data_IF_466631842958
#
_entry.id   IF_466631842958
#
_cell.length_a   1.000
_cell.length_b   1.000
_cell.length_c   1.000
_cell.angle_alpha   90.00
_cell.angle_beta   90.00
_cell.angle_gamma   90.00
#
_symmetry.space_group_name_H-M   'P 1'
#
loop_
_entity.id
_entity.type
_entity.pdbx_description
1 polymer ?
#
# COMPACT_ATOMS: atom_id res chain seq x y z
N UNK A 1 -59.05 32.65 -7.82
CA UNK A 1 -58.14 33.10 -8.93
C UNK A 1 -56.94 33.98 -7.84
N UNK A 2 -56.05 33.64 -8.01
CA UNK A 2 -55.02 33.80 -7.21
C UNK A 2 -53.77 35.25 -7.73
N UNK A 3 -53.70 36.42 -7.65
CA UNK A 3 -52.59 36.95 -8.31
C UNK A 3 -51.16 37.17 -7.16
N UNK A 4 -50.04 36.70 -8.06
CA UNK A 4 -49.02 36.44 -7.45
C UNK A 4 -48.17 37.90 -8.03
N UNK A 5 -47.91 39.02 -7.16
CA UNK A 5 -46.84 39.78 -6.87
C UNK A 5 -45.39 39.31 -8.13
N UNK A 6 -45.07 40.30 -9.03
CA UNK A 6 -44.17 40.02 -9.43
C UNK A 6 -42.81 41.29 -8.91
N UNK A 7 -42.01 40.81 -8.10
CA UNK A 7 -40.46 40.92 -7.53
C UNK A 7 -39.53 41.29 -8.94
N UNK A 8 -39.26 42.39 -8.97
CA UNK A 8 -38.45 43.08 -9.55
C UNK A 8 -36.77 42.68 -8.92
N UNK A 9 -35.54 42.19 -9.94
CA UNK A 9 -34.84 41.74 -9.46
C UNK A 9 -33.77 43.59 -9.01
N UNK A 10 -33.92 43.19 -7.68
CA UNK A 10 -32.82 44.79 -7.58
C UNK A 10 -31.08 43.86 -7.42
N UNK A 11 -30.43 44.74 -8.22
CA UNK A 11 -28.85 45.06 -8.04
C UNK A 11 -28.62 44.70 -6.90
N UNK A 12 -27.96 43.89 -6.16
CA UNK A 12 -26.95 43.99 -5.01
C UNK A 12 -25.34 44.29 -4.87
N UNK A 13 -25.32 45.37 -4.82
CA UNK A 13 -23.96 45.73 -4.81
C UNK A 13 -22.96 44.92 -3.77
N UNK A 14 -22.45 44.22 -4.11
CA UNK A 14 -21.70 43.67 -2.29
C UNK A 14 -20.34 43.29 -2.71
N UNK A 15 -19.50 44.50 -2.16
CA UNK A 15 -18.50 44.87 -2.16
C UNK A 15 -17.65 43.79 -1.51
N UNK A 16 -16.44 43.66 -2.03
CA UNK A 16 -15.64 41.82 -1.80
C UNK A 16 -15.21 42.12 -0.68
N UNK A 17 -15.54 41.43 0.35
CA UNK A 17 -15.64 41.67 2.09
C UNK A 17 -13.81 40.48 1.92
N UNK A 18 -12.61 41.01 1.97
CA UNK A 18 -11.67 40.28 2.52
C UNK A 18 -11.46 39.43 3.76
N UNK A 19 -12.00 38.59 4.15
CA UNK A 19 -11.08 37.75 5.14
C UNK A 19 -9.67 37.12 5.09
N UNK A 20 -9.38 37.64 6.13
CA UNK A 20 -8.01 37.54 6.53
C UNK A 20 -7.70 36.41 7.98
N UNK A 21 -7.29 35.07 7.68
CA UNK A 21 -7.38 34.11 8.56
C UNK A 21 -6.11 34.54 9.13
N UNK A 22 -6.37 34.72 11.01
CA UNK A 22 -5.08 34.80 11.50
C UNK A 22 -4.48 33.57 11.99
N UNK A 23 -3.18 33.32 11.76
CA UNK A 23 -2.56 31.74 11.96
C UNK A 23 -3.56 30.92 13.29
N UNK A 24 -3.08 29.76 12.81
CA UNK A 24 -3.46 28.80 13.59
C UNK A 24 -2.47 27.92 13.87
N UNK A 25 -1.99 28.02 15.00
CA UNK A 25 -0.74 26.85 15.32
C UNK A 25 -1.59 25.50 16.02
N UNK A 26 -1.63 24.75 15.85
CA UNK A 26 -2.48 23.50 16.37
C UNK A 26 -1.35 22.47 16.72
N UNK A 27 -0.75 22.51 18.35
CA UNK A 27 -0.28 21.45 18.64
C UNK A 27 -1.10 20.30 19.39
N UNK A 28 -0.84 19.34 18.92
CA UNK A 28 -1.35 17.85 19.28
C UNK A 28 -1.93 17.45 21.19
N UNK A 29 -2.78 17.18 21.73
CA UNK A 29 -3.11 16.27 21.24
C UNK A 29 -4.92 16.84 22.31
N UNK A 30 -6.15 16.37 22.02
CA UNK A 30 -7.30 16.44 22.22
C UNK A 30 -7.14 18.07 22.23
N UNK A 31 -8.08 18.75 21.00
CA UNK A 31 -8.83 20.02 21.01
C UNK A 31 -10.16 19.69 20.24
N UNK A 32 -11.13 20.28 21.74
CA UNK A 32 -12.40 21.36 20.98
C UNK A 32 -11.48 22.56 20.63
N UNK A 33 -11.26 22.88 19.81
CA UNK A 33 -10.62 23.81 19.41
C UNK A 33 -11.87 25.59 19.26
N UNK A 34 -12.14 26.65 20.07
CA UNK A 34 -12.69 27.21 19.66
C UNK A 34 -12.39 28.52 18.76
N UNK A 35 -13.14 28.13 17.54
CA UNK A 35 -12.37 29.20 16.04
C UNK A 35 -12.93 29.82 16.18
N UNK A 36 -12.96 31.29 16.56
CA UNK A 36 -13.40 32.57 16.26
C UNK A 36 -13.00 33.13 15.13
N UNK A 37 -14.65 33.69 14.53
CA UNK A 37 -14.49 33.92 13.52
C UNK A 37 -14.88 35.23 13.47
N UNK A 38 -14.31 36.65 12.75
CA UNK A 38 -14.52 37.80 13.00
C UNK A 38 -14.56 38.56 11.09
N UNK A 39 -15.43 38.77 11.54
CA UNK A 39 -16.10 39.74 10.53
C UNK A 39 -15.73 41.12 10.39
N UNK A 40 -15.31 41.74 9.15
CA UNK A 40 -14.90 42.87 8.97
C UNK A 40 -15.74 43.59 7.64
N UNK A 41 -16.17 44.96 7.87
CA UNK A 41 -16.74 45.89 6.99
C UNK A 41 -15.55 47.10 6.25
N UNK A 42 -15.53 47.47 5.44
CA UNK A 42 -14.21 49.08 5.32
C UNK A 42 -13.63 49.03 6.64
N UNK A 43 -13.14 47.57 6.54
CA UNK A 43 -11.91 47.73 7.92
C UNK A 43 -11.88 47.54 9.28
N UNK A 44 -13.24 48.06 9.80
CA UNK A 44 -14.26 47.94 10.73
C UNK A 44 -14.71 46.69 11.34
N UNK A 45 -14.27 45.93 12.53
CA UNK A 45 -14.78 45.11 12.75
C UNK A 45 -16.81 44.97 13.33
N UNK A 46 -17.31 43.94 11.92
CA UNK A 46 -18.71 44.28 12.81
C UNK A 46 -19.29 42.87 14.00
N UNK A 47 -18.77 42.28 13.82
CA UNK A 47 -19.10 40.57 14.52
C UNK A 47 -18.15 39.77 14.79
N UNK A 48 -17.61 39.03 16.28
CA UNK A 48 -17.05 38.11 15.97
C UNK A 48 -18.12 37.35 16.82
N UNK A 49 -18.07 35.72 15.90
CA UNK A 49 -18.71 34.76 16.49
C UNK A 49 -17.80 33.64 17.04
N UNK A 50 -18.23 32.64 18.03
CA UNK A 50 -17.37 30.99 18.28
C UNK A 50 -18.13 30.60 17.76
N UNK A 51 -17.28 29.35 17.01
CA UNK A 51 -17.62 27.50 16.43
C UNK A 51 -17.36 26.94 17.24
N UNK A 52 -17.81 25.92 17.86
CA UNK A 52 -17.85 25.13 18.37
C UNK A 52 -17.66 23.65 17.61
N UNK A 53 -16.02 23.30 17.31
CA UNK A 53 -16.09 22.21 16.17
C UNK A 53 -16.02 20.87 17.77
N UNK A 54 -16.94 19.95 17.71
CA UNK A 54 -17.15 18.30 17.79
C UNK A 54 -16.40 17.62 17.03
N UNK A 55 -15.56 17.31 17.56
CA UNK A 55 -14.24 16.02 17.48
C UNK A 55 -15.07 15.00 16.50
N UNK A 56 -14.24 14.98 15.48
CA UNK A 56 -14.47 13.70 14.53
C UNK A 56 -13.38 13.04 14.01
N UNK A 57 -13.14 11.66 14.23
CA UNK A 57 -11.91 10.95 13.89
C UNK A 57 -10.71 11.92 12.89
N UNK A 58 -9.66 12.05 13.35
CA UNK A 58 -8.67 12.85 12.79
C UNK A 58 -8.31 12.21 11.16
N UNK A 59 -8.90 12.42 10.35
CA UNK A 59 -8.14 13.16 8.58
C UNK A 59 -8.37 14.28 8.05
N UNK A 60 -7.26 14.98 8.75
CA UNK A 60 -6.36 16.05 7.89
C UNK A 60 -7.54 17.70 7.55
N UNK A 61 -7.59 18.39 8.46
CA UNK A 61 -8.84 19.55 7.68
C UNK A 61 -8.34 20.45 7.08
N UNK A 62 -8.66 21.01 5.75
CA UNK A 62 -8.52 22.01 4.54
C UNK A 62 -9.22 22.76 5.13
N UNK A 63 -9.40 24.15 4.92
CA UNK A 63 -10.45 25.06 5.77
C UNK A 63 -11.57 25.92 4.72
N UNK A 64 -12.38 26.03 5.10
CA UNK A 64 -13.51 26.22 3.42
C UNK A 64 -13.09 27.64 3.50
N UNK A 65 -13.24 27.43 1.82
CA UNK A 65 -12.74 28.47 0.92
C UNK A 65 -13.97 29.78 0.42
N UNK A 66 -15.03 29.57 1.24
CA UNK A 66 -15.78 30.96 1.12
C UNK A 66 -16.79 30.76 2.56
N UNK A 67 -17.19 31.75 2.68
CA UNK A 67 -18.18 32.52 3.34
C UNK A 67 -19.24 33.08 2.92
N UNK A 68 -20.55 32.51 2.99
CA UNK A 68 -21.94 33.46 2.24
C UNK A 68 -22.38 34.20 3.47
N UNK A 69 -22.37 35.13 3.24
CA UNK A 69 -22.93 36.06 4.70
C UNK A 69 -24.67 36.11 4.00
N UNK A 70 -25.26 35.67 4.86
CA UNK A 70 -27.25 35.87 4.10
C UNK A 70 -27.11 36.77 5.95
N UNK A 71 -28.16 37.73 5.92
CA UNK A 71 -28.27 38.86 7.13
C UNK A 71 -28.60 37.32 8.09
N UNK A 72 -29.44 36.66 8.23
CA UNK A 72 -29.86 36.20 9.45
C UNK A 72 -29.58 34.34 9.35
N UNK A 73 -28.81 34.16 8.51
CA UNK A 73 -28.12 32.34 8.69
C UNK A 73 -26.49 32.34 8.29
N UNK A 74 -25.97 32.17 8.80
CA UNK A 74 -24.72 31.54 8.24
C UNK A 74 -24.76 30.33 7.93
N UNK A 75 -24.55 29.85 6.87
CA UNK A 75 -24.86 28.81 5.71
C UNK A 75 -23.57 28.22 5.56
N UNK A 76 -22.94 27.26 6.28
CA UNK A 76 -21.23 26.43 5.86
C UNK A 76 -21.73 25.67 4.62
N UNK A 77 -21.30 26.14 3.46
CA UNK A 77 -21.26 24.39 2.86
C UNK A 77 -19.87 24.06 2.93
N UNK A 78 -19.79 23.21 3.21
CA UNK A 78 -18.74 22.38 2.89
C UNK A 78 -18.51 21.60 1.40
N UNK A 79 -17.54 21.41 1.22
CA UNK A 79 -17.14 20.52 -0.45
C UNK A 79 -17.76 19.24 0.00
N UNK A 80 -18.78 18.59 -0.59
CA UNK A 80 -18.84 17.56 -0.61
C UNK A 80 -18.30 16.68 -1.40
N UNK A 81 -16.98 16.60 -0.51
CA UNK A 81 -15.73 15.55 -1.61
C UNK A 81 -16.48 14.24 -1.23
N UNK A 82 -16.48 13.53 -3.04
CA UNK A 82 -16.53 12.25 -3.21
C UNK A 82 -15.74 11.28 -2.38
N UNK A 83 -15.65 10.17 -1.77
CA UNK A 83 -14.84 9.38 -1.09
C UNK A 83 -13.68 9.16 -1.61
N UNK A 84 -12.56 9.81 -1.31
CA UNK A 84 -11.28 9.64 -2.17
C UNK A 84 -11.05 8.00 -1.86
N UNK A 85 -11.82 7.39 -3.10
CA UNK A 85 -11.23 5.63 -2.53
C UNK A 85 -9.86 5.87 -2.58
N UNK A 86 -9.08 5.75 -2.13
CA UNK A 86 -7.80 5.13 -2.14
C UNK A 86 -7.42 4.04 -3.11
N UNK A 87 -6.70 3.59 -3.99
CA UNK A 87 -6.60 2.13 -4.59
C UNK A 87 -6.56 1.65 -3.80
N UNK A 88 -6.82 0.47 -3.63
CA UNK A 88 -6.49 -0.93 -2.55
C UNK A 88 -5.27 -1.58 -3.40
N UNK A 89 -4.16 -0.89 -3.25
CA UNK A 89 -2.48 -1.58 -3.77
C UNK A 89 -2.60 -2.79 -3.87
N UNK A 90 -3.30 -3.46 -2.33
CA UNK A 90 -3.04 -5.20 -2.41
C UNK A 90 -4.07 -5.45 -3.68
N UNK A 91 -5.12 -5.24 -4.73
CA UNK A 91 -6.14 -5.49 -5.32
C UNK A 91 -5.01 -5.07 -7.26
N UNK A 92 -3.62 -4.84 -6.79
CA UNK A 92 -3.07 -4.50 -7.84
C UNK A 92 -2.22 -5.22 -8.64
N UNK A 93 -2.79 -6.04 -9.22
CA UNK A 93 -2.06 -7.30 -9.83
C UNK A 93 -0.79 -6.82 -10.58
N UNK A 94 -0.37 -5.64 -11.42
CA UNK A 94 0.97 -5.93 -11.49
C UNK A 94 1.99 -5.31 -10.08
N UNK A 95 1.89 -4.96 -9.59
CA UNK A 95 2.57 -4.74 -8.39
C UNK A 95 2.80 -6.21 -7.79
N UNK A 96 1.72 -7.01 -7.91
CA UNK A 96 1.71 -8.17 -7.71
C UNK A 96 3.17 -9.39 -8.14
N UNK A 97 2.44 -9.06 -9.44
CA UNK A 97 3.70 -9.62 -11.18
C UNK A 97 5.07 -9.03 -10.74
N UNK A 98 5.64 -8.10 -10.23
CA UNK A 98 6.95 -7.39 -10.44
C UNK A 98 7.63 -7.85 -9.12
N UNK A 99 6.51 -8.01 -7.80
CA UNK A 99 7.29 -7.99 -6.21
C UNK A 99 7.49 -9.63 -6.25
N UNK A 100 6.69 -10.60 -6.93
CA UNK A 100 7.18 -11.88 -7.34
C UNK A 100 8.06 -12.44 -7.96
N UNK A 101 8.48 -11.66 -9.28
CA UNK A 101 9.58 -11.62 -9.58
C UNK A 101 10.61 -11.17 -8.91
N UNK A 102 10.77 -10.49 -8.33
CA UNK A 102 11.79 -10.15 -7.69
C UNK A 102 12.25 -10.57 -6.29
N UNK A 103 10.97 -11.63 -5.64
CA UNK A 103 11.90 -12.27 -5.00
C UNK A 103 12.08 -14.20 -5.34
N UNK A 104 11.00 -14.07 -6.47
CA UNK A 104 11.81 -15.49 -7.71
C UNK A 104 13.20 -15.37 -7.81
N UNK A 105 13.75 -13.79 -8.39
CA UNK A 105 14.95 -13.60 -8.72
C UNK A 105 16.31 -13.83 -7.94
N UNK A 106 15.96 -13.36 -6.64
CA UNK A 106 16.59 -13.62 -5.48
C UNK A 106 16.47 -14.73 -4.86
N UNK A 107 15.50 -15.65 -4.83
CA UNK A 107 15.54 -16.81 -4.79
C UNK A 107 17.17 -17.45 -5.51
N UNK A 108 16.56 -17.71 -6.84
CA UNK A 108 17.26 -17.61 -7.98
C UNK A 108 19.04 -17.81 -8.13
N UNK A 109 18.97 -16.19 -7.44
CA UNK A 109 20.10 -16.03 -8.50
C UNK A 109 21.13 -15.28 -6.74
N UNK A 110 19.99 -15.40 -5.71
CA UNK A 110 20.86 -14.81 -4.68
C UNK A 110 21.46 -16.05 -3.90
N UNK A 111 20.15 -16.14 -2.54
CA UNK A 111 19.68 -17.39 -1.84
C UNK A 111 20.26 -18.48 -2.39
N UNK A 112 19.44 -19.38 -3.17
CA UNK A 112 20.31 -20.69 -3.60
C UNK A 112 22.28 -20.76 -3.55
N UNK A 113 22.64 -19.57 -4.70
CA UNK A 113 24.09 -20.18 -4.57
C UNK A 113 24.92 -19.72 -3.49
N UNK A 114 24.50 -18.65 -3.15
CA UNK A 114 25.27 -18.00 -1.96
C UNK A 114 24.78 -18.29 -0.45
N UNK A 115 23.72 -18.54 -0.11
CA UNK A 115 23.27 -18.98 1.02
C UNK A 115 22.82 -19.86 1.73
N UNK A 116 22.05 -20.69 0.64
CA UNK A 116 21.95 -22.09 0.60
C UNK A 116 22.36 -22.99 -0.68
N UNK A 117 23.69 -23.41 -0.46
CA UNK A 117 23.86 -24.45 -2.02
C UNK A 117 23.81 -25.59 -1.83
N UNK A 118 23.57 -26.20 -0.73
CA UNK A 118 22.86 -27.18 -0.32
C UNK A 118 21.70 -27.59 -0.88
N UNK A 119 20.85 -26.56 -0.97
CA UNK A 119 19.47 -26.81 -2.08
C UNK A 119 20.20 -27.40 -3.17
N UNK A 120 21.03 -27.33 -3.73
CA UNK A 120 21.54 -27.69 -5.55
C UNK A 120 21.98 -29.31 -5.19
N UNK A 121 22.78 -29.66 -4.11
CA UNK A 121 22.99 -30.90 -3.79
C UNK A 121 21.68 -32.06 -4.48
N UNK A 122 20.26 -31.86 -4.06
CA UNK A 122 19.40 -32.48 -4.48
C UNK A 122 19.17 -32.31 -6.05
N UNK A 123 19.86 -32.07 -6.62
CA UNK A 123 19.95 -32.02 -8.18
C UNK A 123 21.11 -31.98 -8.77
N UNK A 124 21.17 -33.48 -9.57
CA UNK A 124 22.35 -33.61 -10.09
C UNK A 124 22.50 -33.73 -11.57
N UNK A 125 23.74 -33.70 -12.17
CA UNK A 125 24.08 -33.25 -13.60
C UNK A 125 24.76 -34.71 -13.74
N UNK A 126 24.26 -35.61 -15.06
CA UNK A 126 24.82 -36.43 -15.79
C UNK A 126 24.88 -36.26 -16.79
N UNK A 127 25.81 -36.68 -18.03
CA UNK A 127 26.14 -36.71 -18.98
C UNK A 127 25.08 -36.26 -20.26
N UNK A 128 24.10 -36.12 -19.60
CA UNK A 128 22.45 -36.49 -20.76
C UNK A 128 21.90 -35.52 -20.59
N UNK A 129 21.58 -35.33 -18.95
CA UNK A 129 20.26 -34.83 -18.48
C UNK A 129 20.77 -34.28 -16.90
N UNK A 130 19.91 -33.24 -16.50
CA UNK A 130 19.53 -32.37 -15.15
C UNK A 130 18.17 -33.54 -14.72
N UNK A 131 18.67 -34.04 -13.53
CA UNK A 131 17.27 -34.27 -13.12
C UNK A 131 18.23 -34.39 -11.36
N UNK A 132 16.42 -34.62 -10.54
CA UNK A 132 16.56 -34.77 -8.82
C UNK A 132 17.10 -35.85 -8.93
N UNK A 133 17.99 -35.84 -7.53
CA UNK A 133 18.46 -37.73 -7.09
C UNK A 133 17.23 -38.11 -7.02
N UNK A 134 17.35 -39.45 -6.81
CA UNK A 134 16.51 -40.61 -6.27
C UNK A 134 16.29 -40.89 -5.25
N UNK A 135 16.68 -40.19 -3.97
CA UNK A 135 16.55 -40.10 -2.80
C UNK A 135 17.30 -39.03 -1.78
N UNK A 136 16.77 -38.55 -0.66
CA UNK A 136 17.46 -37.95 0.13
C UNK A 136 19.40 -38.38 0.19
N UNK A 137 19.15 -39.51 0.95
CA UNK A 137 20.27 -40.06 0.96
C UNK A 137 21.65 -40.05 -0.56
N UNK A 138 21.21 -40.08 -1.39
CA UNK A 138 21.57 -39.31 -2.74
C UNK A 138 22.86 -38.29 -2.39
N UNK A 139 21.67 -37.34 -2.13
CA UNK A 139 22.04 -36.06 -2.03
C UNK A 139 23.17 -35.69 -1.18
N UNK A 140 23.27 -36.53 0.21
CA UNK A 140 24.35 -36.44 1.04
C UNK A 140 25.89 -36.43 0.97
N UNK A 141 25.94 -37.30 -0.57
CA UNK A 141 26.87 -37.68 -0.98
C UNK A 141 27.10 -36.91 -2.25
N UNK A 142 26.70 -35.70 -2.79
CA UNK A 142 26.83 -34.71 -3.94
C UNK A 142 26.96 -33.72 -3.06
N UNK A 143 28.20 -33.03 -3.48
CA UNK A 143 28.86 -31.79 -3.38
C UNK A 143 28.80 -30.86 -4.85
N UNK A 144 27.60 -30.35 -4.83
CA UNK A 144 28.04 -28.96 -5.69
C UNK A 144 29.23 -28.05 -6.00
N UNK A 145 29.55 -28.22 -7.47
CA UNK A 145 30.34 -27.40 -7.46
C UNK A 145 30.29 -26.15 -8.00
N UNK A 146 30.30 -25.07 -8.17
CA UNK A 146 29.70 -23.64 -8.39
C UNK A 146 29.57 -23.72 -10.05
N UNK A 147 30.55 -24.18 -10.46
CA UNK A 147 30.18 -24.42 -12.48
C UNK A 147 29.27 -25.26 -12.83
N UNK A 148 28.09 -26.07 -11.58
CA UNK A 148 27.24 -26.79 -11.98
C UNK A 148 26.08 -26.12 -11.57
N UNK A 149 26.29 -24.88 -10.63
CA UNK A 149 25.13 -23.55 -10.18
C UNK A 149 23.92 -23.71 -11.53
N UNK A 150 24.54 -22.77 -12.44
CA UNK A 150 23.81 -22.21 -13.64
C UNK A 150 22.91 -23.50 -14.03
N UNK A 151 23.37 -24.73 -14.71
CA UNK A 151 22.40 -25.64 -15.15
C UNK A 151 21.29 -26.22 -13.88
N UNK A 152 21.75 -26.50 -12.48
CA UNK A 152 21.09 -26.89 -11.36
C UNK A 152 19.73 -25.87 -10.74
N UNK A 153 20.02 -24.74 -10.71
CA UNK A 153 19.78 -23.53 -10.64
C UNK A 153 18.67 -23.46 -11.92
N UNK A 154 18.45 -23.68 -13.09
CA UNK A 154 17.56 -23.32 -14.24
C UNK A 154 16.31 -24.32 -13.98
N UNK A 155 17.15 -25.85 -13.61
CA UNK A 155 16.36 -26.66 -13.90
C UNK A 155 15.28 -27.11 -12.62
N UNK A 156 15.75 -26.11 -11.48
CA UNK A 156 14.50 -25.95 -10.43
C UNK A 156 13.80 -24.93 -10.86
N UNK A 157 14.01 -23.57 -10.97
CA UNK A 157 13.49 -22.86 -11.77
C UNK A 157 12.20 -23.26 -12.84
N UNK A 158 12.98 -23.84 -13.89
CA UNK A 158 11.90 -24.44 -14.98
C UNK A 158 10.90 -25.54 -14.20
N UNK A 159 11.39 -26.36 -13.63
CA UNK A 159 10.26 -27.21 -13.63
C UNK A 159 10.41 -27.75 -11.76
N UNK A 160 10.29 -27.55 -11.10
CA UNK A 160 10.78 -28.02 -9.75
C UNK A 160 9.60 -26.74 -9.37
N UNK A 161 10.12 -25.06 -9.47
CA UNK A 161 9.47 -24.67 -8.43
C UNK A 161 9.74 -23.30 -8.75
N UNK A 162 8.42 -22.99 -9.54
CA UNK A 162 8.57 -21.82 -10.89
C UNK A 162 7.66 -20.46 -9.88
N UNK A 163 8.20 -19.41 -11.04
CA UNK A 163 7.61 -18.34 -10.11
C UNK A 163 6.24 -18.47 -9.96
N UNK A 164 5.41 -19.05 -10.42
CA UNK A 164 4.10 -19.45 -9.96
C UNK A 164 3.62 -19.75 -8.87
N UNK A 165 4.80 -20.59 -8.45
CA UNK A 165 4.45 -21.41 -6.80
C UNK A 165 5.28 -20.20 -6.01
N UNK A 166 6.25 -19.43 -6.16
CA UNK A 166 6.44 -18.05 -5.48
C UNK A 166 5.69 -17.04 -5.21
N UNK A 167 4.89 -17.26 -6.39
CA UNK A 167 3.71 -15.71 -6.29
C UNK A 167 2.80 -16.69 -4.59
N UNK A 168 2.20 -18.04 -5.58
CA UNK A 168 0.64 -18.25 -4.65
C UNK A 168 1.78 -18.29 -3.00
N UNK A 169 2.74 -18.55 -2.39
CA UNK A 169 3.51 -18.88 -1.10
C UNK A 169 3.65 -17.18 -1.24
N UNK A 170 3.92 -16.12 -1.63
CA UNK A 170 3.66 -14.82 -1.11
C UNK A 170 2.26 -13.99 -1.03
N UNK A 171 1.44 -14.59 -1.66
CA UNK A 171 0.09 -14.36 -1.68
C UNK A 171 -0.21 -14.82 -0.56
N UNK A 172 0.48 -16.40 0.43
CA UNK A 172 -0.37 -17.00 1.35
C UNK A 172 0.12 -15.85 2.24
N UNK A 173 1.21 -15.71 2.12
CA UNK A 173 2.25 -14.66 3.36
C UNK A 173 1.45 -13.74 3.43
N UNK A 174 1.34 -13.10 2.47
CA UNK A 174 0.62 -11.54 2.40
C UNK A 174 -1.41 -11.81 3.48
N UNK A 175 -1.95 -12.69 2.87
CA UNK A 175 -3.17 -12.69 3.52
C UNK A 175 -3.16 -13.39 5.12
N UNK A 176 -2.14 -14.21 5.46
CA UNK A 176 -1.76 -14.80 6.58
C UNK A 176 -1.18 -13.40 7.76
N UNK A 177 -0.60 -13.03 7.27
CA UNK A 177 0.27 -12.09 7.76
C UNK A 177 -0.65 -10.36 7.95
N UNK A 178 -1.22 -10.22 7.16
CA UNK A 178 -1.98 -9.28 6.71
C UNK A 178 -1.33 -7.76 6.76
N UNK A 179 -0.07 -8.19 5.53
CA UNK A 179 1.10 -7.05 5.28
C UNK A 179 0.87 -6.51 3.76
N UNK A 180 1.47 -5.56 3.56
CA UNK A 180 0.74 -4.89 2.15
C UNK A 180 2.17 -5.96 1.28
N UNK A 181 1.31 -6.14 0.04
CA UNK A 181 2.92 -5.95 -1.48
C UNK A 181 3.86 -5.87 -1.20
N UNK A 182 3.76 -4.64 -1.12
CA UNK A 182 4.83 -3.56 -1.37
C UNK A 182 5.43 -3.14 0.06
N UNK A 183 4.85 -3.93 1.23
CA UNK A 183 6.03 -3.66 2.06
C UNK A 183 6.35 -5.00 2.53
N UNK A 184 6.88 -6.05 1.54
CA UNK A 184 6.99 -7.47 1.91
C UNK A 184 8.99 -6.94 1.56
N UNK A 185 9.13 -6.20 0.88
CA UNK A 185 10.82 -6.23 0.94
C UNK A 185 11.35 -5.74 2.30
N UNK A 186 10.60 -5.11 3.75
CA UNK A 186 10.87 -5.29 4.56
C UNK A 186 10.76 -6.56 5.70
N UNK A 187 10.45 -7.64 4.73
CA UNK A 187 10.26 -8.84 5.43
C UNK A 187 10.97 -10.11 4.69
N UNK A 188 12.08 -9.49 4.29
CA UNK A 188 12.58 -10.02 3.06
C UNK A 188 13.64 -11.22 3.80
N UNK A 189 14.12 -11.35 5.10
CA UNK A 189 14.71 -12.46 5.98
C UNK A 189 13.69 -13.54 6.34
N UNK A 190 12.22 -13.37 6.61
CA UNK A 190 11.32 -13.66 7.13
C UNK A 190 10.52 -14.49 5.62
N UNK A 191 10.59 -13.71 4.40
CA UNK A 191 10.16 -14.25 3.48
C UNK A 191 11.15 -15.46 2.32
N UNK A 192 12.77 -14.84 2.86
CA UNK A 192 13.58 -15.59 2.42
C UNK A 192 13.27 -17.51 2.89
N UNK A 193 13.94 -17.48 4.33
CA UNK A 193 13.19 -18.60 5.27
C UNK A 193 11.94 -19.04 4.48
N UNK A 194 10.71 -18.52 4.69
CA UNK A 194 9.48 -19.12 4.08
C UNK A 194 9.65 -19.47 2.70
N UNK A 195 10.24 -18.79 1.45
CA UNK A 195 10.59 -19.54 0.35
C UNK A 195 11.78 -21.03 0.43
N UNK A 196 12.83 -20.74 0.84
CA UNK A 196 13.58 -21.80 1.36
C UNK A 196 13.15 -22.99 1.59
N UNK A 197 12.34 -23.05 2.36
CA UNK A 197 11.74 -24.21 3.54
C UNK A 197 10.32 -24.51 2.50
N UNK A 198 9.73 -24.20 1.68
CA UNK A 198 8.60 -24.53 0.87
C UNK A 198 9.30 -24.68 -0.42
N UNK A 199 9.95 -24.50 -0.89
CA UNK A 199 11.45 -25.38 -1.90
C UNK A 199 11.67 -26.35 -1.29
N UNK A 200 12.41 -26.53 -0.41
CA UNK A 200 12.67 -27.78 0.41
C UNK A 200 11.85 -28.98 0.49
N UNK A 201 10.51 -28.27 1.28
CA UNK A 201 9.43 -29.48 0.89
C UNK A 201 9.02 -29.66 -0.70
N UNK A 202 8.90 -29.12 -1.56
CA UNK A 202 8.26 -29.49 -2.66
C UNK A 202 9.87 -30.52 -3.49
N UNK A 203 10.96 -29.96 -3.22
CA UNK A 203 12.13 -31.04 -3.22
C UNK A 203 12.05 -32.93 -2.99
N UNK A 204 11.45 -32.62 -1.49
CA UNK A 204 11.27 -33.63 -1.02
C UNK A 204 10.21 -34.60 -1.67
N UNK A 205 9.15 -33.84 -1.83
CA UNK A 205 7.76 -34.11 -2.24
C UNK A 205 8.41 -35.17 -3.78
N UNK A 206 8.76 -34.43 -4.25
CA UNK A 206 9.29 -34.88 -5.92
C UNK A 206 9.96 -36.15 -5.85
N UNK A 207 10.75 -36.06 -5.09
CA UNK A 207 12.01 -37.37 -4.61
C UNK A 207 11.29 -38.42 -4.15
N UNK A 208 10.30 -38.19 -3.51
CA UNK A 208 9.34 -39.46 -2.73
C UNK A 208 8.29 -39.88 -3.42
N UNK A 209 8.08 -39.43 -4.67
CA UNK A 209 7.17 -40.00 -5.86
C UNK A 209 7.51 -40.43 -6.60
#
# INVERSE_FOLDING_TARGET
MSLYPYVVPGVINTDPVTLIPNSLFVNSNVLTSDVSVTVFKNNNQIKTDRLQVSSLPITNYYLPTSLYYNFDQITYNYPVYQNVSYIDVNSDFDLHKKVSKYFFSELYNRYLPEDYPKILDYVRLTEKNVELVKSINEAKNIKTKEDDFAEKIKYLADYIYTKKDVYKLLYNYVEKKNVKWWDLKYYSEDIEQVLIDDLEVVIKDAILE
#
